data_IF_191260974571
#
_entry.id   IF_191260974571
#
_cell.length_a   1.000
_cell.length_b   1.000
_cell.length_c   1.000
_cell.angle_alpha   90.00
_cell.angle_beta   90.00
_cell.angle_gamma   90.00
#
_symmetry.space_group_name_H-M   'P 1'
#
loop_
_entity.id
_entity.type
_entity.pdbx_description
1 polymer ?
#
# COMPACT_ATOMS: atom_id res chain seq x y z
N UNK A 1 -15.88 20.25 -5.05
CA UNK A 1 -15.51 20.05 -6.51
C UNK A 1 -16.46 19.28 -7.38
N UNK A 2 -17.44 18.87 -8.76
CA UNK A 2 -17.85 18.09 -9.06
C UNK A 2 -16.82 17.38 -10.04
N UNK A 3 -16.23 18.08 -11.11
CA UNK A 3 -15.05 17.65 -11.74
C UNK A 3 -14.26 18.60 -12.09
N UNK A 4 -12.71 18.04 -11.50
CA UNK A 4 -12.45 16.64 -11.10
C UNK A 4 -13.25 16.16 -9.31
N UNK A 5 -13.96 15.36 -9.35
CA UNK A 5 -14.43 14.99 -7.90
C UNK A 5 -13.09 15.36 -7.20
N UNK A 6 -13.36 16.41 -6.15
CA UNK A 6 -12.47 16.54 -5.08
C UNK A 6 -12.75 17.16 -4.06
N UNK A 7 -12.25 17.33 -3.32
CA UNK A 7 -12.55 18.10 -2.08
C UNK A 7 -11.54 18.79 -1.74
N UNK A 8 -11.40 20.08 -0.74
CA UNK A 8 -10.55 21.43 -0.31
C UNK A 8 -10.79 21.69 0.76
N UNK A 9 -9.69 21.20 1.99
CA UNK A 9 -9.60 21.83 2.81
C UNK A 9 -8.68 23.04 2.83
N UNK A 10 -9.70 24.43 3.48
CA UNK A 10 -8.53 25.34 3.55
C UNK A 10 -8.31 26.40 4.65
N UNK A 11 -7.01 26.11 4.94
CA UNK A 11 -6.79 26.96 6.26
C UNK A 11 -6.70 28.37 6.36
N UNK A 12 -7.19 29.03 7.42
CA UNK A 12 -6.69 30.83 7.37
C UNK A 12 -5.41 31.10 7.14
N UNK A 13 -4.29 29.77 7.14
CA UNK A 13 -3.01 30.59 6.55
C UNK A 13 -2.62 30.82 5.40
N UNK A 14 -3.67 30.57 5.04
CA UNK A 14 -4.21 30.18 3.13
C UNK A 14 -3.81 29.23 2.38
N UNK A 15 -3.67 27.79 3.20
CA UNK A 15 -2.88 26.29 2.58
C UNK A 15 -4.04 25.78 2.62
N UNK A 16 -4.41 25.22 1.23
CA UNK A 16 -5.08 24.36 0.68
C UNK A 16 -4.79 23.04 0.94
N UNK A 17 -5.58 22.17 1.21
CA UNK A 17 -4.71 20.71 1.22
C UNK A 17 -6.31 19.77 -0.03
N UNK A 18 -5.89 19.63 -0.92
CA UNK A 18 -6.61 18.65 -1.71
C UNK A 18 -6.77 17.48 -1.90
N UNK A 19 -7.49 16.60 -2.00
CA UNK A 19 -8.19 15.30 -1.37
C UNK A 19 -8.83 14.71 -2.50
N UNK A 20 -9.01 13.37 -2.76
CA UNK A 20 -10.07 12.53 -3.37
C UNK A 20 -9.83 12.66 -5.59
N UNK A 21 -8.93 13.30 -5.59
CA UNK A 21 -7.83 12.94 -6.94
C UNK A 21 -7.39 11.51 -6.75
N UNK A 22 -7.45 10.91 -8.16
CA UNK A 22 -6.84 9.91 -8.57
C UNK A 22 -5.77 10.25 -9.86
N UNK A 23 -4.94 11.34 -10.01
CA UNK A 23 -4.45 11.71 -10.84
C UNK A 23 -3.78 13.00 -10.56
N UNK A 24 -2.32 12.85 -10.35
CA UNK A 24 -1.76 14.24 -10.13
C UNK A 24 -1.96 15.37 -10.70
N UNK A 25 -2.22 15.38 -12.18
CA UNK A 25 -2.76 16.11 -13.20
C UNK A 25 -4.55 16.47 -12.91
N UNK A 26 -4.75 15.77 -12.65
CA UNK A 26 -6.75 16.30 -12.16
C UNK A 26 -6.47 17.16 -10.29
N UNK A 27 -5.18 16.50 -9.82
CA UNK A 27 -5.42 17.37 -8.46
C UNK A 27 -4.69 18.81 -8.50
N UNK A 28 -3.92 18.80 -9.71
CA UNK A 28 -3.55 20.36 -9.47
C UNK A 28 -4.37 21.24 -10.87
N UNK A 29 -5.21 20.55 -11.18
CA UNK A 29 -6.01 21.22 -11.93
C UNK A 29 -7.53 21.58 -10.99
N UNK A 30 -7.63 20.46 -9.73
CA UNK A 30 -8.83 20.50 -8.98
C UNK A 30 -8.08 22.06 -7.80
N UNK A 31 -6.68 21.90 -7.78
CA UNK A 31 -6.43 23.28 -6.75
C UNK A 31 -6.72 24.36 -7.51
N UNK A 32 -6.22 24.64 -8.94
CA UNK A 32 -6.40 26.04 -9.57
C UNK A 32 -8.11 26.43 -9.15
N UNK A 33 -9.02 25.42 -9.57
CA UNK A 33 -10.62 25.88 -9.78
C UNK A 33 -10.74 26.16 -8.41
N UNK A 34 -10.22 25.53 -7.52
CA UNK A 34 -10.59 26.41 -6.11
C UNK A 34 -9.98 27.51 -5.77
N UNK A 35 -8.51 27.62 -5.58
CA UNK A 35 -8.20 28.98 -5.97
C UNK A 35 -9.10 30.02 -6.94
N UNK A 36 -9.76 29.82 -8.22
CA UNK A 36 -10.39 30.47 -9.11
C UNK A 36 -12.10 30.94 -8.07
N UNK A 37 -11.86 29.64 -7.25
CA UNK A 37 -13.23 29.86 -6.54
C UNK A 37 -13.44 30.66 -5.36
N UNK A 38 -12.20 30.94 -4.93
CA UNK A 38 -11.18 31.71 -3.40
C UNK A 38 -11.34 33.04 -3.89
N UNK A 39 -11.04 33.23 -5.47
CA UNK A 39 -10.92 34.98 -5.71
C UNK A 39 -12.42 34.96 -6.29
N UNK A 40 -13.38 34.77 -6.45
CA UNK A 40 -14.85 35.35 -6.48
C UNK A 40 -15.03 35.50 -5.20
N UNK A 41 -14.77 35.03 -4.04
CA UNK A 41 -15.36 35.30 -3.20
C UNK A 41 -14.54 36.67 -2.25
N UNK A 42 -13.74 36.88 -3.28
CA UNK A 42 -12.72 38.42 -3.07
C UNK A 42 -11.46 38.22 -2.62
N UNK A 43 -11.03 36.98 -1.87
CA UNK A 43 -9.89 36.52 -1.62
C UNK A 43 -8.68 36.89 -3.04
N UNK A 44 -7.99 37.41 -2.98
CA UNK A 44 -7.04 37.61 -3.89
C UNK A 44 -5.59 36.64 -3.70
N UNK A 45 -5.61 34.97 -4.86
CA UNK A 45 -4.96 33.95 -4.37
C UNK A 45 -3.41 34.61 -4.74
N UNK A 46 -1.92 33.55 -4.66
CA UNK A 46 -1.17 34.32 -4.94
C UNK A 46 -0.71 34.31 -6.29
N UNK A 47 -0.67 34.47 -7.22
CA UNK A 47 -0.29 34.37 -8.65
C UNK A 47 0.47 33.25 -9.40
N UNK A 48 1.52 32.51 -8.11
CA UNK A 48 2.06 31.14 -8.46
C UNK A 48 1.65 30.67 -7.00
N UNK A 49 0.99 29.18 -7.18
CA UNK A 49 0.28 28.44 -6.39
C UNK A 49 1.24 27.44 -6.52
N UNK A 50 2.28 27.31 -5.33
CA UNK A 50 2.87 26.35 -5.42
C UNK A 50 2.21 25.04 -4.98
N UNK A 51 2.19 23.97 -5.96
CA UNK A 51 1.52 22.83 -5.93
C UNK A 51 2.53 21.58 -5.32
N UNK A 52 2.21 21.05 -4.73
CA UNK A 52 2.93 20.05 -4.20
C UNK A 52 2.42 18.72 -3.33
N UNK A 53 2.69 17.59 -3.88
CA UNK A 53 1.85 16.23 -3.70
C UNK A 53 2.67 15.73 -2.82
N UNK A 54 1.71 15.64 -1.71
CA UNK A 54 1.75 15.15 0.12
C UNK A 54 2.06 13.96 0.20
N UNK A 55 1.08 13.21 -0.57
CA UNK A 55 0.99 11.82 -0.11
C UNK A 55 0.10 11.13 -1.29
N UNK A 56 0.21 9.71 -1.77
CA UNK A 56 0.03 9.24 -2.93
C UNK A 56 -0.50 7.74 -1.77
N UNK A 57 -1.96 7.51 -2.45
CA UNK A 57 -2.58 6.11 -1.66
C UNK A 57 -2.51 5.33 -3.11
N UNK A 58 -2.01 4.18 -3.23
CA UNK A 58 -2.09 2.93 -3.78
C UNK A 58 -2.76 1.59 -3.36
N UNK A 59 -3.33 0.89 -4.18
CA UNK A 59 -4.30 0.00 -3.92
C UNK A 59 -3.70 -1.56 -4.71
N UNK A 60 -3.54 -2.53 -4.94
CA UNK A 60 -3.10 -3.57 -5.64
C UNK A 60 -3.57 -4.65 -5.05
N UNK A 61 -3.73 -5.99 -5.71
CA UNK A 61 -4.50 -7.24 -5.79
C UNK A 61 -3.27 -8.41 -6.30
N UNK A 62 -2.71 -8.91 -5.56
CA UNK A 62 -1.90 -10.44 -5.50
C UNK A 62 -2.55 -11.41 -6.10
N UNK A 63 -3.60 -11.44 -6.07
CA UNK A 63 -5.19 -12.63 -6.26
C UNK A 63 -4.69 -13.83 -5.52
N UNK A 64 -4.10 -14.40 -4.38
CA UNK A 64 -3.62 -15.56 -3.60
C UNK A 64 -4.00 -15.13 -2.10
N UNK A 65 -4.70 -15.87 -0.90
CA UNK A 65 -4.35 -15.63 0.10
C UNK A 65 -3.05 -15.83 0.80
N UNK A 66 -2.20 -14.58 1.80
CA UNK A 66 -1.58 -14.83 2.67
C UNK A 66 -1.25 -15.23 3.91
N UNK A 67 -0.32 -16.08 3.85
CA UNK A 67 -0.06 -16.39 5.35
C UNK A 67 0.93 -15.10 6.21
N UNK A 68 -0.23 -14.16 6.89
CA UNK A 68 0.60 -13.09 7.86
C UNK A 68 1.35 -13.33 8.98
N UNK A 69 1.13 -14.30 9.50
CA UNK A 69 1.31 -14.99 10.95
C UNK A 69 3.39 -15.68 10.55
N UNK A 70 3.82 -15.87 9.23
CA UNK A 70 4.74 -16.50 8.76
C UNK A 70 5.68 -15.05 8.38
N UNK A 71 4.76 -14.14 7.30
CA UNK A 71 5.22 -12.90 7.48
C UNK A 71 5.98 -12.05 8.44
N UNK A 72 4.76 -11.90 9.29
CA UNK A 72 5.50 -11.24 10.55
C UNK A 72 6.91 -11.34 11.47
N UNK A 73 6.83 -13.21 11.36
CA UNK A 73 7.66 -14.04 12.61
C UNK A 73 9.08 -13.68 11.30
N UNK A 74 9.01 -13.76 10.16
CA UNK A 74 10.27 -13.81 8.93
C UNK A 74 10.72 -12.15 9.14
N UNK A 75 9.85 -11.47 9.42
CA UNK A 75 10.19 -9.66 9.00
C UNK A 75 9.39 -8.86 10.53
N UNK A 76 9.74 -9.44 11.60
CA UNK A 76 9.31 -9.05 12.89
C UNK A 76 9.73 -7.15 12.87
N UNK A 77 11.12 -7.12 12.65
CA UNK A 77 11.77 -5.49 12.49
C UNK A 77 10.86 -4.46 11.76
N UNK A 78 10.46 -5.17 11.07
CA UNK A 78 9.60 -4.08 9.83
C UNK A 78 8.12 -4.38 9.85
N UNK A 79 7.86 -5.54 10.00
CA UNK A 79 6.38 -6.00 9.86
C UNK A 79 5.33 -6.27 11.50
N UNK A 80 4.29 -5.40 11.87
CA UNK A 80 3.55 -5.54 12.85
C UNK A 80 2.19 -6.38 12.39
N UNK A 81 1.85 -7.13 13.60
CA UNK A 81 0.08 -8.41 12.91
C UNK A 81 -0.33 -8.27 14.04
N UNK A 82 -1.13 -7.34 14.56
CA UNK A 82 -2.41 -7.67 15.63
C UNK A 82 -3.78 -8.03 15.23
N UNK A 83 -4.05 -9.16 14.97
CA UNK A 83 -5.51 -9.32 14.58
C UNK A 83 -6.35 -8.92 15.44
N UNK A 84 -6.64 -9.02 16.43
CA UNK A 84 -7.39 -8.17 17.40
C UNK A 84 -7.72 -7.00 18.01
N UNK A 85 -6.92 -6.02 17.23
CA UNK A 85 -6.92 -4.49 16.88
C UNK A 85 -6.45 -4.28 15.26
N UNK A 86 -6.12 -4.68 14.61
CA UNK A 86 -6.25 -4.52 13.14
C UNK A 86 -5.99 -5.80 12.27
N UNK A 87 -7.05 -6.15 11.53
CA UNK A 87 -7.21 -7.34 10.62
C UNK A 87 -5.84 -7.58 9.57
N UNK A 88 -5.01 -6.30 9.28
CA UNK A 88 -4.31 -6.28 8.65
C UNK A 88 -2.84 -6.33 8.64
N UNK A 89 -1.89 -6.80 8.36
CA UNK A 89 -0.27 -6.75 9.09
C UNK A 89 -0.05 -4.88 7.61
N UNK A 90 0.94 -4.54 8.90
CA UNK A 90 1.50 -3.41 8.83
C UNK A 90 3.04 -3.77 8.37
N UNK A 91 3.18 -3.09 6.84
CA UNK A 91 4.98 -3.51 6.88
C UNK A 91 5.34 -2.06 6.29
N UNK A 92 6.49 -1.98 7.00
CA UNK A 92 6.89 -0.50 6.78
C UNK A 92 8.58 -1.00 5.90
N UNK A 93 8.35 -0.44 5.15
CA UNK A 93 9.70 0.09 3.62
C UNK A 93 10.32 1.32 4.07
N UNK A 94 11.76 1.09 4.17
CA UNK A 94 12.49 2.60 5.01
C UNK A 94 12.82 3.41 3.12
N UNK A 95 13.33 2.70 2.32
CA UNK A 95 13.79 2.82 0.69
C UNK A 95 12.89 1.78 -0.48
N UNK A 96 12.10 2.83 -1.06
CA UNK A 96 11.22 4.25 -0.65
C UNK A 96 10.69 3.80 0.61
N UNK A 97 10.67 4.97 1.46
CA UNK A 97 9.72 5.11 2.47
C UNK A 97 8.52 4.95 2.38
N UNK A 98 8.17 3.88 2.51
CA UNK A 98 6.42 3.47 2.14
C UNK A 98 5.83 2.69 3.36
N UNK A 99 4.31 2.34 3.90
CA UNK A 99 3.77 1.57 4.53
C UNK A 99 2.86 0.65 3.79
N UNK A 100 3.18 -0.38 4.08
CA UNK A 100 1.91 -1.63 3.52
C UNK A 100 1.49 -2.29 4.23
N UNK A 101 -0.64 -1.99 3.90
CA UNK A 101 -1.24 -2.60 4.48
C UNK A 101 -1.76 -3.98 4.11
N UNK A 102 -0.97 -5.12 4.73
CA UNK A 102 -1.48 -6.68 3.58
C UNK A 102 -2.31 -7.21 4.37
N UNK A 103 -3.52 -7.27 3.48
CA UNK A 103 -4.55 -8.60 4.15
C UNK A 103 -4.16 -9.68 3.83
N UNK A 104 -4.76 -10.37 4.56
CA UNK A 104 -5.23 -12.05 4.57
C UNK A 104 -5.75 -12.83 2.98
N UNK A 105 -6.65 -11.47 2.30
CA UNK A 105 -7.30 -11.96 1.49
C UNK A 105 -6.03 -11.90 0.31
N UNK A 106 -5.06 -11.33 0.01
CA UNK A 106 -4.27 -10.43 -1.05
C UNK A 106 -3.92 -9.22 -1.56
N UNK A 107 -5.31 -8.79 -0.40
CA UNK A 107 -5.64 -7.67 -0.73
C UNK A 107 -4.53 -6.16 -0.30
N UNK A 108 -4.00 -5.37 -0.73
CA UNK A 108 -2.84 -4.73 -0.44
C UNK A 108 -3.26 -2.89 -0.47
N UNK A 109 -2.73 -2.13 0.64
CA UNK A 109 -3.02 -1.01 0.68
C UNK A 109 -1.38 -0.38 0.70
N UNK A 110 -0.47 0.84 -0.29
CA UNK A 110 0.21 1.15 -0.05
C UNK A 110 0.25 2.92 0.51
N UNK A 111 0.73 3.33 0.99
CA UNK A 111 0.27 4.76 1.72
C UNK A 111 2.10 5.25 2.10
N UNK A 112 2.11 6.47 2.01
CA UNK A 112 3.34 7.42 2.01
C UNK A 112 4.19 7.93 1.17
N UNK A 113 3.84 7.47 0.05
CA UNK A 113 4.57 7.79 -1.24
C UNK A 113 4.36 9.20 -1.57
N UNK A 114 5.42 9.74 -2.40
CA UNK A 114 5.17 11.29 -3.18
C UNK A 114 5.30 11.06 -3.78
N UNK A 115 6.24 9.92 -5.06
CA UNK A 115 5.84 10.01 -6.24
C UNK A 115 5.23 8.68 -6.42
N UNK A 116 4.65 8.36 -7.72
CA UNK A 116 3.91 7.54 -8.28
C UNK A 116 4.70 5.97 -8.62
N UNK A 117 6.58 6.26 -8.84
CA UNK A 117 7.18 5.40 -8.97
C UNK A 117 7.92 4.78 -7.91
N UNK A 118 7.60 5.70 -6.68
CA UNK A 118 8.34 4.82 -5.22
C UNK A 118 6.75 3.80 -4.99
N UNK A 119 5.64 3.79 -5.39
CA UNK A 119 4.72 2.34 -4.87
C UNK A 119 5.06 1.45 -5.94
N UNK A 120 5.01 1.85 -7.09
CA UNK A 120 5.70 0.77 -8.25
C UNK A 120 6.79 -0.07 -7.45
N UNK A 121 7.99 0.64 -7.23
CA UNK A 121 9.09 0.03 -7.09
C UNK A 121 9.58 -0.43 -5.77
N UNK A 122 8.29 -0.02 -4.74
CA UNK A 122 7.87 -0.55 -3.04
C UNK A 122 7.21 -1.96 -3.71
N UNK A 123 6.59 -1.93 -4.54
CA UNK A 123 5.18 -3.50 -4.69
C UNK A 123 6.25 -4.45 -5.48
N UNK A 124 6.98 -3.77 -6.50
CA UNK A 124 8.09 -5.21 -6.82
C UNK A 124 9.07 -5.52 -6.06
N UNK A 125 9.47 -5.00 -4.92
CA UNK A 125 10.31 -5.40 -3.65
C UNK A 125 9.43 -6.13 -2.97
N UNK A 126 8.65 -6.22 -2.81
CA UNK A 126 7.77 -6.68 -1.66
C UNK A 126 7.01 -7.78 -2.45
N UNK A 127 6.55 -8.04 -3.48
CA UNK A 127 5.77 -9.37 -4.34
C UNK A 127 6.30 -10.32 -4.10
N UNK A 128 7.84 -10.48 -4.22
CA UNK A 128 8.88 -12.06 -4.12
C UNK A 128 8.46 -12.35 -2.50
N UNK A 129 8.73 -11.38 -1.67
CA UNK A 129 8.67 -11.98 -0.15
C UNK A 129 7.01 -12.08 0.21
N UNK A 130 6.19 -11.84 -0.89
CA UNK A 130 4.47 -12.25 -0.73
C UNK A 130 4.37 -13.81 -1.18
N UNK A 131 5.35 -13.81 -2.48
CA UNK A 131 4.66 -15.00 -2.73
C UNK A 131 5.63 -16.27 -2.27
N UNK A 132 6.63 -16.03 -0.79
CA UNK A 132 7.18 -17.50 -0.46
C UNK A 132 6.02 -17.41 0.83
N UNK A 133 4.94 -16.37 1.45
CA UNK A 133 3.85 -16.82 2.30
C UNK A 133 2.27 -17.03 1.23
N UNK A 134 2.58 -17.51 -0.28
CA UNK A 134 1.44 -17.66 -0.06
C UNK A 134 0.65 -18.83 0.08
N UNK A 135 -0.43 -19.24 0.75
CA UNK A 135 -1.50 -20.16 1.17
C UNK A 135 -1.69 -20.76 0.43
N UNK A 136 -1.17 -21.80 -0.14
CA UNK A 136 -1.42 -23.06 -0.84
C UNK A 136 -2.58 -23.81 0.30
N UNK A 137 -4.09 -23.88 -0.99
CA UNK A 137 -5.02 -24.68 -0.28
C UNK A 137 -4.36 -25.79 0.43
N UNK A 138 -4.42 -26.07 1.80
CA UNK A 138 -4.51 -26.86 2.43
C UNK A 138 -5.87 -27.51 2.21
N UNK A 139 -6.60 -28.29 1.36
CA UNK A 139 -7.28 -29.37 1.39
C UNK A 139 -7.02 -29.63 2.79
N UNK A 140 -7.56 -29.74 3.83
CA UNK A 140 -8.01 -30.30 5.22
C UNK A 140 -8.88 -31.02 4.84
N UNK A 141 -9.11 -32.40 3.49
CA UNK A 141 -10.00 -33.10 4.08
C UNK A 141 -10.71 -33.40 5.52
N UNK A 142 -11.73 -33.40 6.55
CA UNK A 142 -12.29 -33.70 7.36
C UNK A 142 -11.82 -35.52 7.76
N UNK A 143 -10.64 -35.53 8.64
CA UNK A 143 -10.88 -36.89 8.94
C UNK A 143 -8.91 -37.30 8.69
N UNK A 144 -8.22 -36.90 8.47
CA UNK A 144 -6.60 -37.37 7.98
C UNK A 144 -6.08 -37.09 9.34
N UNK A 145 -5.21 -37.54 10.15
CA UNK A 145 -4.04 -36.68 10.77
C UNK A 145 -2.95 -35.97 10.29
N UNK A 146 -2.98 -35.02 10.50
CA UNK A 146 -1.28 -34.50 10.39
C UNK A 146 0.10 -35.06 10.47
N UNK A 147 0.10 -36.44 10.38
CA UNK A 147 1.34 -37.09 10.64
C UNK A 147 2.26 -38.39 9.14
N UNK A 148 1.40 -38.09 8.31
CA UNK A 148 1.39 -38.28 6.91
C UNK A 148 2.09 -37.54 5.98
N UNK A 149 2.55 -36.32 6.24
CA UNK A 149 3.30 -35.84 4.94
C UNK A 149 4.89 -35.80 5.38
N UNK A 150 5.29 -36.22 4.22
CA UNK A 150 6.59 -36.60 4.12
C UNK A 150 7.44 -35.50 4.18
N UNK A 151 8.99 -35.52 4.77
CA UNK A 151 9.38 -34.05 5.22
C UNK A 151 10.22 -33.66 3.47
N UNK A 152 9.95 -32.40 3.01
CA UNK A 152 10.57 -31.95 1.96
C UNK A 152 11.39 -31.25 2.20
N UNK A 153 12.21 -32.19 1.62
CA UNK A 153 14.28 -31.94 1.88
C UNK A 153 14.80 -33.00 1.16
N UNK A 154 15.08 -32.39 0.14
CA UNK A 154 16.26 -33.53 -0.40
C UNK A 154 17.37 -32.16 -0.72
N UNK A 155 18.62 -32.83 0.46
CA UNK A 155 19.52 -32.19 -0.09
C UNK A 155 20.32 -33.47 -1.28
N UNK A 156 20.34 -32.90 -1.94
CA UNK A 156 21.48 -33.46 -3.16
C UNK A 156 22.26 -33.42 -3.23
N UNK A 157 23.68 -34.35 -2.58
CA UNK A 157 24.54 -34.47 -2.41
C UNK A 157 25.35 -35.47 -3.18
N UNK A 158 25.81 -35.90 -4.61
CA UNK A 158 26.23 -37.09 -5.08
C UNK A 158 27.77 -36.58 -5.76
N UNK A 159 28.54 -36.45 -4.87
CA UNK A 159 30.05 -36.78 -5.59
C UNK A 159 30.29 -37.83 -5.79
N UNK A 160 31.50 -38.50 -6.90
CA UNK A 160 32.13 -39.11 -7.57
C UNK A 160 31.91 -40.79 -7.53
N UNK A 161 31.70 -40.75 -9.16
CA UNK A 161 32.27 -42.22 -9.28
C UNK A 161 33.15 -41.39 -10.37
#
# INVERSE_FOLDING_TARGET
LREPRATALIFSSGKMCVTGVKSTHNANLAAKKFAYIVERVGFKPKENIDFKVQNIVGTADVGFPIRLEGLVYAHSAFASYEPELFPGLIYRFVNPRVVFLIFVSGKIVITGAKKEMDLAHALTKLFPVLMEFKKTHITTVPGVPAASLPPTGKTVDTESV
#
